data_IF_603742531096
#
_entry.id   IF_603742531096
#
_cell.length_a   1.000
_cell.length_b   1.000
_cell.length_c   1.000
_cell.angle_alpha   90.00
_cell.angle_beta   90.00
_cell.angle_gamma   90.00
#
_symmetry.space_group_name_H-M   'P 1'
#
loop_
_entity.id
_entity.type
_entity.pdbx_description
1 polymer ?
#
# COMPACT_ATOMS: atom_id res chain seq x y z
N UNK A 1 11.42 -6.91 -5.90
CA UNK A 1 11.11 -5.40 -6.24
C UNK A 1 10.13 -4.93 -5.39
N UNK A 2 9.87 -3.50 -4.55
CA UNK A 2 9.32 -3.26 -3.66
C UNK A 2 7.98 -2.49 -4.05
N UNK A 3 6.63 -3.20 -3.99
CA UNK A 3 5.52 -2.96 -4.85
C UNK A 3 4.53 -2.13 -3.50
N UNK A 4 4.53 -1.12 -3.94
CA UNK A 4 3.27 -0.33 -2.69
C UNK A 4 2.17 -0.92 -3.49
N UNK A 5 1.37 -1.22 -2.57
CA UNK A 5 -0.24 -1.53 -2.70
C UNK A 5 -1.01 -0.14 -1.69
N UNK A 6 -2.28 0.57 -2.40
CA UNK A 6 -2.96 0.94 -1.94
C UNK A 6 -4.01 0.29 -1.33
N UNK A 7 -4.76 0.77 0.19
CA UNK A 7 -5.73 0.19 0.79
C UNK A 7 -7.34 0.56 0.05
N UNK A 8 -7.62 1.52 -0.09
CA UNK A 8 -9.35 2.22 0.24
C UNK A 8 -9.41 2.36 -1.94
N UNK A 9 -10.22 1.22 -1.80
CA UNK A 9 -10.73 0.90 -3.47
C UNK A 9 -9.53 0.68 -4.28
N UNK A 10 -8.36 0.28 -3.78
CA UNK A 10 -7.71 -0.64 -4.64
C UNK A 10 -7.28 -2.10 -4.19
N UNK A 11 -6.91 -2.43 -2.97
CA UNK A 11 -6.73 -4.18 -2.04
C UNK A 11 -8.57 -3.95 -1.42
N UNK A 12 -9.27 -3.09 -0.70
CA UNK A 12 -10.60 -3.19 -0.35
C UNK A 12 -11.67 -3.64 -1.56
N UNK A 13 -11.12 -3.47 -2.93
CA UNK A 13 -11.94 -3.68 -4.28
C UNK A 13 -12.25 -4.82 -4.51
N UNK A 14 -10.81 -5.96 -4.34
CA UNK A 14 -11.08 -6.74 -4.74
C UNK A 14 -10.16 -7.75 -3.55
N UNK A 15 -10.32 -7.94 -2.73
CA UNK A 15 -9.46 -8.96 -1.50
C UNK A 15 -9.08 -10.03 -2.11
N UNK A 16 -9.68 -11.03 -2.40
CA UNK A 16 -9.44 -12.65 -2.61
C UNK A 16 -8.39 -12.14 -4.21
N UNK A 17 -8.23 -11.42 -5.32
CA UNK A 17 -7.68 -11.33 -6.10
C UNK A 17 -6.08 -10.77 -5.86
N UNK A 18 -6.47 -9.39 -4.74
CA UNK A 18 -4.95 -9.17 -4.08
C UNK A 18 -4.12 -9.80 -2.89
N UNK A 19 -4.89 -10.86 -1.86
CA UNK A 19 -4.60 -11.44 -1.39
C UNK A 19 -3.71 -12.32 -2.32
N UNK A 20 -4.49 -13.48 -3.59
CA UNK A 20 -3.83 -14.02 -4.61
C UNK A 20 -2.07 -13.37 -5.12
N UNK A 21 -2.56 -11.98 -5.69
CA UNK A 21 -1.72 -11.04 -6.05
C UNK A 21 -0.16 -10.90 -5.06
N UNK A 22 -0.75 -10.34 -4.00
CA UNK A 22 0.42 -10.64 -2.70
C UNK A 22 1.25 -11.70 -2.67
N UNK A 23 0.44 -13.37 -2.20
CA UNK A 23 0.79 -14.15 -2.13
C UNK A 23 1.85 -14.75 -3.48
N UNK A 24 1.11 -14.59 -4.60
CA UNK A 24 2.57 -14.65 -5.75
C UNK A 24 3.60 -13.90 -5.91
N UNK A 25 3.58 -12.64 -5.70
CA UNK A 25 4.57 -11.62 -5.34
C UNK A 25 6.07 -12.13 -4.38
N UNK A 26 5.28 -12.27 -3.29
CA UNK A 26 6.02 -12.62 -2.59
C UNK A 26 6.77 -14.05 -2.37
N UNK A 27 6.12 -15.21 -2.91
CA UNK A 27 6.17 -16.61 -2.39
C UNK A 27 6.85 -16.93 -3.51
N UNK A 28 6.73 -16.98 -4.96
CA UNK A 28 7.38 -17.49 -6.12
C UNK A 28 8.08 -16.42 -7.06
N UNK A 29 7.71 -14.94 -6.65
CA UNK A 29 8.61 -14.07 -7.24
C UNK A 29 9.82 -13.56 -6.73
N UNK A 30 9.64 -14.10 -5.15
CA UNK A 30 10.29 -13.09 -4.57
C UNK A 30 10.61 -11.28 -4.18
N UNK A 31 9.56 -10.64 -4.48
CA UNK A 31 9.30 -9.30 -4.70
C UNK A 31 8.72 -8.84 -3.17
N UNK A 32 8.95 -7.66 -2.49
CA UNK A 32 8.51 -7.16 -1.21
C UNK A 32 6.89 -6.39 -1.56
N UNK A 33 6.12 -6.70 -1.08
CA UNK A 33 5.05 -5.92 -0.88
C UNK A 33 4.39 -4.98 0.39
N UNK A 34 4.14 -3.99 0.53
CA UNK A 34 3.82 -3.13 1.48
C UNK A 34 2.56 -2.54 0.64
N UNK A 35 1.90 -2.30 2.39
CA UNK A 35 0.35 -1.32 2.19
C UNK A 35 1.33 0.14 2.58
N UNK A 36 1.02 0.98 1.23
CA UNK A 36 0.99 2.83 1.90
C UNK A 36 -0.67 3.28 1.89
N UNK A 37 -1.51 3.38 3.05
CA UNK A 37 -2.75 4.18 2.60
C UNK A 37 -2.86 5.35 3.48
N UNK A 38 -3.65 5.87 3.09
CA UNK A 38 -3.87 7.66 3.39
C UNK A 38 -4.97 7.59 5.20
N UNK A 39 -5.28 6.47 5.50
CA UNK A 39 -5.62 5.70 6.65
C UNK A 39 -4.84 6.45 7.98
N UNK A 40 -5.89 6.99 8.79
CA UNK A 40 -4.74 6.76 10.75
C UNK A 40 -4.97 5.62 10.94
N UNK A 41 -4.19 5.63 11.91
CA UNK A 41 -3.72 4.12 12.76
C UNK A 41 -4.28 4.42 14.11
N UNK A 42 -5.62 4.10 14.11
CA UNK A 42 -6.61 4.02 15.28
C UNK A 42 -7.79 2.85 14.91
N UNK A 43 -8.39 2.35 16.07
CA UNK A 43 -9.59 1.26 15.69
C UNK A 43 -10.60 1.30 14.74
N UNK A 44 -11.13 2.64 14.49
CA UNK A 44 -11.87 2.66 13.40
C UNK A 44 -11.69 2.96 12.00
N UNK A 45 -10.56 3.06 11.57
CA UNK A 45 -9.61 2.89 10.59
C UNK A 45 -8.90 1.99 10.21
N UNK A 46 -8.79 0.96 11.32
CA UNK A 46 -7.60 -0.57 10.84
C UNK A 46 -7.92 -1.03 9.66
N UNK A 47 -6.55 -1.41 8.93
CA UNK A 47 -6.16 -1.83 7.84
C UNK A 47 -6.08 -3.34 8.10
N UNK A 48 -6.55 -4.52 7.30
CA UNK A 48 -6.78 -5.72 7.76
C UNK A 48 -6.29 -6.63 6.09
N UNK A 49 -5.67 -7.20 6.05
CA UNK A 49 -4.72 -7.59 5.26
C UNK A 49 -4.32 -9.17 5.15
N UNK A 50 -4.74 -10.26 4.69
CA UNK A 50 -5.04 -11.67 5.02
C UNK A 50 -3.06 -11.98 4.59
N UNK A 51 -2.25 -11.15 4.60
CA UNK A 51 -1.14 -11.26 4.62
C UNK A 51 0.04 -10.58 5.89
N UNK A 52 1.25 -11.26 6.46
CA UNK A 52 2.04 -10.80 7.09
C UNK A 52 2.97 -9.41 6.23
N UNK A 53 2.11 -8.46 5.51
CA UNK A 53 3.21 -7.28 5.35
C UNK A 53 3.12 -6.16 5.78
N UNK A 54 4.51 -5.50 5.57
CA UNK A 54 4.16 -3.84 6.50
C UNK A 54 2.68 -2.92 6.01
N UNK A 55 2.67 -2.34 6.76
CA UNK A 55 1.61 -1.42 6.59
C UNK A 55 1.69 -0.29 6.85
N UNK A 56 1.81 0.66 5.99
CA UNK A 56 2.47 2.50 6.27
C UNK A 56 0.91 3.42 6.44
N UNK A 57 0.81 3.87 7.53
CA UNK A 57 -0.65 4.97 7.36
C UNK A 57 0.48 6.33 7.58
N UNK A 58 0.19 7.15 6.24
CA UNK A 58 0.25 8.06 5.90
C UNK A 58 -0.41 9.34 6.90
N UNK A 59 -1.59 9.13 7.46
CA UNK A 59 -2.63 9.79 8.60
C UNK A 59 -2.90 11.18 7.19
N UNK A 60 -3.59 10.85 5.76
CA UNK A 60 -4.09 11.47 5.32
C UNK A 60 -3.25 12.16 4.12
N UNK A 61 -1.66 12.47 5.01
CA UNK A 61 -0.69 13.31 4.00
C UNK A 61 -0.05 12.16 2.37
N UNK A 62 0.35 12.74 1.75
CA UNK A 62 0.57 12.48 0.66
C UNK A 62 1.85 10.98 1.09
N UNK A 63 0.87 10.41 -0.49
CA UNK A 63 2.25 9.11 0.03
C UNK A 63 3.56 8.48 -0.51
N UNK A 64 3.41 9.67 -1.50
CA UNK A 64 4.47 10.10 -1.94
C UNK A 64 5.50 10.59 -1.23
N UNK A 65 5.55 11.68 -0.70
CA UNK A 65 6.06 12.34 0.41
C UNK A 65 6.39 11.69 1.96
N UNK A 66 5.47 10.59 1.74
CA UNK A 66 5.70 10.17 2.81
C UNK A 66 6.79 8.96 2.83
N UNK A 67 7.13 8.26 1.54
CA UNK A 67 8.09 8.00 0.89
C UNK A 67 9.48 8.10 1.02
N UNK A 68 9.66 9.12 0.54
CA UNK A 68 10.59 9.98 0.78
C UNK A 68 11.24 10.69 1.97
N UNK A 69 10.05 11.18 2.79
CA UNK A 69 10.79 11.50 4.17
C UNK A 69 11.18 10.13 5.07
N UNK A 70 10.63 8.76 4.86
CA UNK A 70 10.99 7.90 5.38
C UNK A 70 11.70 6.78 4.84
N UNK A 71 12.53 7.57 3.74
CA UNK A 71 13.79 6.58 2.75
C UNK A 71 13.08 5.42 2.18
N UNK A 72 12.00 5.04 2.23
CA UNK A 72 11.05 3.91 1.82
C UNK A 72 11.80 4.02 0.13
N UNK A 73 11.52 2.61 -0.58
CA UNK A 73 12.08 2.34 -1.97
C UNK A 73 10.80 1.98 -2.49
N UNK A 74 9.95 2.61 -3.53
CA UNK A 74 9.03 1.54 -3.96
C UNK A 74 9.45 2.09 -5.29
N UNK A 75 9.34 0.93 -6.24
CA UNK A 75 9.64 0.54 -7.73
C UNK A 75 8.30 0.39 -8.69
N UNK A 76 7.44 0.25 -8.00
CA UNK A 76 5.93 -0.40 -8.55
C UNK A 76 4.94 0.33 -7.65
N UNK A 77 4.00 1.27 -8.31
CA UNK A 77 2.64 1.31 -7.41
C UNK A 77 1.07 1.27 -8.12
N UNK A 78 0.60 0.69 -6.72
CA UNK A 78 -0.72 -0.08 -7.40
C UNK A 78 -1.43 0.71 -6.66
N UNK A 79 -2.33 1.91 -7.96
CA UNK A 79 -3.20 2.59 -6.76
C UNK A 79 -4.10 2.51 -7.73
N UNK A 80 -5.96 2.70 -7.81
CA UNK A 80 -6.73 3.39 -8.19
C UNK A 80 -7.02 4.72 -7.94
N UNK A 81 -5.92 5.43 -7.37
CA UNK A 81 -5.92 6.86 -7.42
C UNK A 81 -4.72 6.85 -7.62
N UNK A 82 -3.64 6.99 -9.09
CA UNK A 82 -2.97 7.34 -8.96
C UNK A 82 -2.03 8.97 -8.90
N UNK A 83 -2.94 9.91 -9.05
CA UNK A 83 -2.70 11.04 -9.63
C UNK A 83 -2.82 11.56 -7.55
N UNK A 84 -3.67 11.01 -6.88
CA UNK A 84 -3.84 11.22 -5.30
C UNK A 84 -2.85 11.35 -4.65
N UNK A 85 -2.23 10.34 -4.97
CA UNK A 85 -1.11 9.45 -4.62
C UNK A 85 0.47 10.76 -4.51
N UNK A 86 0.14 11.22 -5.61
CA UNK A 86 1.92 12.13 -6.01
C UNK A 86 1.42 13.50 -5.51
N UNK A 87 0.74 14.43 -5.34
CA UNK A 87 0.57 15.35 -5.51
C UNK A 87 -0.49 15.73 -3.61
N UNK A 88 0.08 15.98 -2.99
CA UNK A 88 -0.17 17.38 -2.07
C UNK A 88 0.52 18.27 -2.57
N UNK A 89 -0.27 19.50 -2.74
CA UNK A 89 0.52 20.72 -3.22
C UNK A 89 1.29 21.25 -1.70
#
# INVERSE_FOLDING_TARGET
MNISIDYDGTYTKDRDFWNEFIYMAIHENGHEVICITKRINNDEEAVTIDHDIPIYYTERKSKAEFVVKNNLKIDIWIDNDPIGSFIDG
#
